data_IF_973875697540
#
_entry.id   IF_973875697540
#
_cell.length_a   1.000
_cell.length_b   1.000
_cell.length_c   1.000
_cell.angle_alpha   90.00
_cell.angle_beta   90.00
_cell.angle_gamma   90.00
#
_symmetry.space_group_name_H-M   'P 1'
#
loop_
_entity.id
_entity.type
_entity.pdbx_description
1 polymer ?
#
# COMPACT_ATOMS: atom_id res chain seq x y z
N UNK A 1 20.61 -40.41 34.21
CA UNK A 1 21.15 -39.51 34.96
C UNK A 1 22.38 -38.86 34.57
N UNK A 2 22.74 -37.38 34.21
CA UNK A 2 21.90 -36.67 33.37
C UNK A 2 22.96 -35.75 32.85
N UNK A 3 22.96 -35.57 31.27
CA UNK A 3 23.75 -35.11 30.78
C UNK A 3 23.27 -33.05 30.92
N UNK A 4 24.06 -32.80 31.71
CA UNK A 4 24.87 -31.34 31.72
C UNK A 4 25.35 -30.74 30.82
N UNK A 5 25.04 -29.96 29.89
CA UNK A 5 25.29 -28.99 29.04
C UNK A 5 25.40 -27.60 29.57
N UNK A 6 26.18 -27.17 30.06
CA UNK A 6 26.53 -25.57 30.51
C UNK A 6 28.30 -25.42 30.65
N UNK A 7 28.60 -25.26 29.31
CA UNK A 7 29.91 -24.91 29.28
C UNK A 7 30.50 -24.11 28.45
N UNK A 8 29.47 -22.97 28.11
CA UNK A 8 29.80 -21.34 27.85
C UNK A 8 29.03 -20.26 28.31
N UNK A 9 29.83 -19.41 28.25
CA UNK A 9 29.15 -17.77 28.87
C UNK A 9 30.02 -18.32 30.25
N UNK A 10 31.31 -17.73 30.77
CA UNK A 10 31.51 -16.29 31.23
C UNK A 10 32.89 -15.96 31.22
N UNK A 11 33.14 -15.08 30.11
CA UNK A 11 34.63 -14.51 30.44
C UNK A 11 34.31 -12.91 30.09
N UNK A 12 33.99 -11.88 31.07
CA UNK A 12 34.06 -10.50 30.89
C UNK A 12 35.08 -10.20 30.32
N UNK A 13 35.62 -9.83 29.78
CA UNK A 13 37.09 -9.24 29.45
C UNK A 13 36.76 -7.54 28.85
N UNK A 14 36.60 -6.35 29.56
CA UNK A 14 36.56 -4.90 29.43
C UNK A 14 37.54 -4.63 28.33
N UNK A 15 36.70 -4.15 27.12
CA UNK A 15 37.22 -3.36 26.02
C UNK A 15 36.25 -2.17 26.23
N UNK A 16 36.68 -0.68 26.54
CA UNK A 16 36.48 0.89 26.30
C UNK A 16 36.38 0.55 24.94
N UNK A 17 34.96 0.92 24.37
CA UNK A 17 34.82 1.96 23.39
C UNK A 17 34.00 2.58 23.00
N UNK A 18 34.23 4.30 23.79
CA UNK A 18 33.02 5.14 23.64
C UNK A 18 32.37 5.27 21.89
N UNK A 19 31.56 4.32 21.50
CA UNK A 19 30.46 5.13 20.28
C UNK A 19 29.28 5.75 21.17
N UNK A 20 29.54 7.04 20.21
CA UNK A 20 28.22 7.82 21.04
C UNK A 20 26.80 7.53 20.19
N UNK A 21 26.14 6.00 21.02
CA UNK A 21 24.57 6.10 20.58
C UNK A 21 23.76 7.42 21.09
N UNK A 22 22.98 7.75 20.67
CA UNK A 22 22.17 9.06 20.55
C UNK A 22 21.54 8.52 21.86
N UNK A 23 21.70 9.59 22.88
CA UNK A 23 21.02 9.14 24.21
C UNK A 23 19.89 8.87 24.35
N UNK A 24 19.75 7.32 24.98
CA UNK A 24 18.37 6.74 25.28
C UNK A 24 18.31 7.78 26.14
N UNK A 25 16.90 8.79 26.05
CA UNK A 25 16.30 9.48 26.58
C UNK A 25 15.69 9.12 27.64
N UNK A 26 16.15 8.58 29.27
CA UNK A 26 15.71 7.68 30.13
C UNK A 26 14.23 9.02 30.79
N UNK A 27 13.68 9.34 30.10
CA UNK A 27 12.97 10.19 30.64
C UNK A 27 12.02 9.18 31.83
N UNK A 28 12.39 9.84 33.09
CA UNK A 28 11.77 9.39 34.36
C UNK A 28 10.42 9.41 34.28
N UNK A 29 9.69 9.04 33.55
CA UNK A 29 8.04 8.70 32.98
C UNK A 29 7.50 7.97 34.06
N UNK A 30 6.15 8.90 35.58
CA UNK A 30 5.49 8.05 35.50
C UNK A 30 4.51 7.30 35.06
N UNK A 31 4.39 6.94 33.61
CA UNK A 31 3.62 6.50 32.85
C UNK A 31 4.65 5.50 32.45
N UNK A 32 3.53 4.20 32.20
CA UNK A 32 4.04 3.14 31.75
C UNK A 32 4.45 3.26 30.31
N UNK A 33 5.90 3.13 29.80
CA UNK A 33 6.16 2.64 28.31
C UNK A 33 5.85 2.39 27.09
N UNK A 34 4.17 1.27 27.72
CA UNK A 34 3.25 0.54 27.03
C UNK A 34 2.50 1.32 26.43
N UNK A 35 2.21 2.53 27.53
CA UNK A 35 0.84 3.38 27.39
C UNK A 35 1.53 4.73 26.43
N UNK A 36 2.46 5.24 26.72
CA UNK A 36 3.34 5.88 25.40
C UNK A 36 3.48 5.37 23.96
N UNK A 37 3.49 4.28 23.50
CA UNK A 37 3.44 3.93 22.20
C UNK A 37 2.28 3.77 22.07
N UNK A 38 1.27 3.29 22.75
CA UNK A 38 -0.14 3.36 22.92
C UNK A 38 -1.25 4.68 22.15
N UNK A 39 -0.38 5.56 23.11
CA UNK A 39 -0.62 6.99 22.48
C UNK A 39 -0.05 7.56 21.49
N UNK A 40 1.30 6.90 21.13
CA UNK A 40 1.43 7.51 19.65
C UNK A 40 1.44 7.40 18.21
N UNK A 41 1.08 5.45 18.65
CA UNK A 41 0.27 4.73 17.58
C UNK A 41 -1.23 5.26 17.08
N UNK A 42 -1.77 5.58 18.78
CA UNK A 42 -3.69 5.86 18.00
C UNK A 42 -3.19 7.50 17.56
N UNK A 43 -2.69 8.51 18.17
CA UNK A 43 -2.27 9.40 17.44
C UNK A 43 -1.90 9.65 15.60
N UNK A 44 -1.00 9.05 15.72
CA UNK A 44 -0.95 9.06 14.06
C UNK A 44 -1.82 8.15 13.21
N UNK A 45 -2.53 7.01 13.74
CA UNK A 45 -3.67 6.17 13.31
C UNK A 45 -4.58 6.88 13.00
N UNK A 46 -4.83 7.87 13.82
CA UNK A 46 -6.40 8.98 14.20
C UNK A 46 -6.38 9.51 12.82
N UNK A 47 -5.21 10.74 13.24
CA UNK A 47 -4.99 11.28 11.87
C UNK A 47 -4.72 10.93 10.44
N UNK A 48 -4.62 10.01 10.01
CA UNK A 48 -4.76 8.94 8.86
C UNK A 48 -6.17 8.53 8.31
N UNK A 49 -6.82 7.74 9.49
CA UNK A 49 -7.94 7.34 9.35
C UNK A 49 -8.90 8.52 8.98
N UNK A 50 -8.98 9.47 9.58
CA UNK A 50 -9.32 11.00 9.55
C UNK A 50 -9.59 11.43 7.87
N UNK A 51 -8.39 11.63 7.45
CA UNK A 51 -7.99 11.40 6.50
C UNK A 51 -8.86 10.31 5.23
N UNK A 52 -8.48 9.30 5.38
CA UNK A 52 -9.20 8.54 4.83
C UNK A 52 -10.49 8.24 4.80
N UNK A 53 -11.31 8.21 5.65
CA UNK A 53 -12.44 8.74 5.40
C UNK A 53 -13.21 9.86 5.07
N UNK A 54 -12.70 11.00 5.47
CA UNK A 54 -12.18 12.04 4.30
C UNK A 54 -12.46 11.50 2.47
N UNK A 55 -11.26 11.17 1.88
CA UNK A 55 -10.91 10.57 0.72
C UNK A 55 -12.28 9.34 0.98
N UNK A 56 -12.76 8.57 1.01
CA UNK A 56 -13.74 7.76 1.15
C UNK A 56 -15.07 8.22 0.80
N UNK A 57 -15.29 9.39 1.59
CA UNK A 57 -16.51 10.32 1.47
C UNK A 57 -16.50 11.05 0.30
N UNK A 58 -15.64 11.49 -0.32
CA UNK A 58 -15.13 12.05 -1.28
C UNK A 58 -14.86 11.94 -2.84
N UNK A 59 -14.47 10.03 -2.61
CA UNK A 59 -14.75 9.12 -3.73
C UNK A 59 -16.19 9.13 -3.48
N UNK A 60 -16.90 8.78 -3.03
CA UNK A 60 -18.59 8.34 -2.59
C UNK A 60 -19.11 9.65 -3.22
N UNK A 61 -18.82 10.61 -3.19
CA UNK A 61 -19.38 11.81 -3.78
C UNK A 61 -18.92 11.88 -5.54
N UNK A 62 -17.94 11.74 -5.43
CA UNK A 62 -17.28 12.08 -6.84
C UNK A 62 -18.49 10.97 -7.69
N UNK A 63 -18.24 9.73 -7.40
CA UNK A 63 -19.13 8.19 -7.82
C UNK A 63 -20.69 8.93 -8.17
N UNK A 64 -20.57 9.61 -7.27
CA UNK A 64 -22.53 9.74 -7.23
C UNK A 64 -22.52 11.00 -8.33
N UNK A 65 -21.36 11.88 -8.51
CA UNK A 65 -21.66 12.75 -9.78
C UNK A 65 -21.07 12.15 -10.80
N UNK A 66 -20.17 11.46 -11.23
CA UNK A 66 -19.87 10.59 -12.22
C UNK A 66 -21.37 9.98 -12.63
N UNK A 67 -21.84 9.29 -11.91
CA UNK A 67 -23.50 9.03 -12.22
C UNK A 67 -24.49 9.90 -12.53
N UNK A 68 -24.44 11.01 -12.42
CA UNK A 68 -25.22 11.54 -12.70
C UNK A 68 -24.97 12.26 -14.38
N UNK A 69 -24.17 11.90 -14.93
CA UNK A 69 -23.85 11.88 -16.12
C UNK A 69 -23.29 13.28 -16.32
N UNK A 70 -22.59 13.93 -15.26
CA UNK A 70 -21.48 15.19 -15.41
C UNK A 70 -20.37 14.89 -15.27
N UNK A 71 -19.79 13.79 -14.99
CA UNK A 71 -18.34 13.89 -14.88
C UNK A 71 -17.91 12.45 -16.04
N UNK A 72 -17.10 12.67 -16.69
CA UNK A 72 -16.68 11.60 -17.36
C UNK A 72 -15.58 10.37 -16.63
N UNK A 73 -15.44 9.02 -16.74
CA UNK A 73 -14.77 7.89 -16.31
C UNK A 73 -13.13 8.40 -16.13
N UNK A 74 -12.83 8.78 -17.18
CA UNK A 74 -11.03 9.52 -17.72
C UNK A 74 -11.06 10.68 -16.21
N UNK A 75 -12.13 11.54 -16.15
CA UNK A 75 -12.03 12.67 -15.22
C UNK A 75 -11.78 12.48 -13.92
N UNK A 76 -12.52 11.06 -13.42
CA UNK A 76 -13.20 10.40 -12.60
C UNK A 76 -11.57 9.94 -11.72
N UNK A 77 -11.49 9.10 -13.01
CA UNK A 77 -9.73 8.51 -12.45
C UNK A 77 -8.47 9.35 -12.08
N UNK A 78 -8.21 10.27 -13.02
CA UNK A 78 -7.51 11.55 -13.00
C UNK A 78 -7.88 12.18 -11.68
N UNK A 79 -8.93 12.57 -10.71
CA UNK A 79 -9.37 13.08 -10.19
C UNK A 79 -8.52 12.31 -8.86
N UNK A 80 -9.19 11.31 -9.07
CA UNK A 80 -8.75 10.06 -7.89
C UNK A 80 -7.17 10.20 -7.62
N UNK A 81 -6.75 9.78 -8.88
CA UNK A 81 -4.89 9.41 -9.36
C UNK A 81 -4.34 11.32 -8.44
N UNK A 82 -4.82 11.95 -8.58
CA UNK A 82 -4.37 13.30 -8.20
C UNK A 82 -4.53 13.63 -6.75
N UNK A 83 -5.64 12.67 -5.97
CA UNK A 83 -5.90 12.51 -4.49
C UNK A 83 -5.14 12.22 -4.01
N UNK A 84 -4.91 10.58 -4.23
CA UNK A 84 -4.14 9.75 -3.72
C UNK A 84 -2.21 10.38 -3.88
N UNK A 85 -2.14 11.15 -4.99
CA UNK A 85 -0.85 11.55 -4.86
C UNK A 85 -0.43 12.36 -4.24
N UNK A 86 -1.20 13.57 -3.86
CA UNK A 86 -1.93 14.86 -2.91
C UNK A 86 -1.41 14.06 -1.37
N UNK A 87 -2.37 12.83 -1.43
CA UNK A 87 -1.48 12.21 -0.02
C UNK A 87 -0.69 11.52 0.31
N UNK A 88 -0.12 11.45 -0.57
CA UNK A 88 1.41 10.99 -0.45
C UNK A 88 2.37 11.78 -0.07
N UNK A 89 2.57 12.77 -1.40
CA UNK A 89 3.03 13.98 -0.79
C UNK A 89 3.03 14.67 0.54
N UNK A 90 1.72 14.63 0.81
CA UNK A 90 1.29 15.17 2.45
C UNK A 90 1.69 14.25 3.45
N UNK A 91 2.39 13.19 3.58
CA UNK A 91 2.54 12.15 3.98
C UNK A 91 4.67 12.29 4.13
N UNK A 92 5.19 13.63 3.61
CA UNK A 92 6.82 13.10 3.20
C UNK A 92 7.34 12.44 1.96
N UNK A 93 8.14 12.80 2.06
CA UNK A 93 9.08 12.94 0.51
C UNK A 93 8.75 10.65 -0.12
N UNK A 94 8.12 10.42 0.93
CA UNK A 94 7.78 8.94 0.01
C UNK A 94 6.95 8.86 -1.41
N UNK A 95 6.03 9.78 -1.90
CA UNK A 95 5.65 10.50 -3.20
C UNK A 95 6.88 10.10 -4.36
N UNK A 96 7.62 10.34 -3.93
CA UNK A 96 9.36 10.08 -5.53
C UNK A 96 9.55 8.88 -5.70
N UNK A 97 9.81 7.69 -4.04
CA UNK A 97 9.99 6.74 -4.07
C UNK A 97 8.93 5.71 -4.60
N UNK A 98 7.66 5.91 -4.04
CA UNK A 98 6.75 5.21 -4.33
C UNK A 98 6.16 5.23 -6.67
N UNK A 99 6.31 6.45 -6.83
CA UNK A 99 6.45 6.99 -8.61
C UNK A 99 6.96 6.01 -8.93
N UNK A 100 8.56 6.31 -8.82
CA UNK A 100 9.49 5.25 -9.14
C UNK A 100 9.51 3.89 -8.77
N UNK A 101 9.14 3.59 -7.94
CA UNK A 101 8.77 2.25 -7.80
C UNK A 101 7.52 1.82 -8.72
N UNK A 102 6.47 2.48 -9.07
CA UNK A 102 5.84 2.32 -9.99
C UNK A 102 6.09 2.18 -11.57
N UNK A 103 7.09 3.07 -11.79
CA UNK A 103 7.57 3.54 -12.68
C UNK A 103 8.55 2.37 -13.35
N UNK A 104 9.26 1.82 -12.47
CA UNK A 104 10.43 0.27 -12.56
C UNK A 104 9.26 -1.10 -12.75
N UNK A 105 8.19 -1.10 -12.06
CA UNK A 105 7.12 -2.52 -12.53
C UNK A 105 6.53 -2.42 -13.75
N UNK A 106 6.04 -1.29 -13.84
CA UNK A 106 4.82 -1.04 -15.23
C UNK A 106 5.13 -1.53 -16.50
N UNK A 107 6.62 -1.38 -17.04
CA UNK A 107 7.66 -1.74 -18.19
C UNK A 107 7.51 -3.53 -17.96
N UNK A 108 7.65 -3.87 -16.13
CA UNK A 108 7.36 -5.63 -15.88
C UNK A 108 6.44 -5.95 -16.50
N UNK A 109 5.20 -5.51 -16.08
CA UNK A 109 3.82 -5.64 -16.82
C UNK A 109 3.65 -5.74 -17.85
N UNK A 110 3.81 -4.98 -18.74
CA UNK A 110 3.53 -5.10 -19.88
C UNK A 110 4.85 -5.67 -20.77
N UNK A 111 5.90 -5.93 -20.09
CA UNK A 111 6.87 -6.55 -21.12
C UNK A 111 6.22 -8.29 -20.35
N UNK A 112 6.19 -8.56 -19.26
CA UNK A 112 5.42 -10.06 -19.22
C UNK A 112 4.30 -10.14 -19.57
N UNK A 113 3.43 -9.54 -20.09
CA UNK A 113 1.83 -9.71 -20.72
C UNK A 113 2.70 -10.44 -22.45
N UNK A 114 3.81 -9.89 -23.04
CA UNK A 114 4.17 -10.78 -23.70
C UNK A 114 4.45 -12.14 -23.66
N UNK A 115 4.52 -12.49 -22.44
CA UNK A 115 5.08 -14.11 -22.00
C UNK A 115 3.81 -14.83 -21.18
N UNK A 116 2.95 -14.82 -22.06
CA UNK A 116 1.40 -14.80 -21.40
C UNK A 116 1.26 -15.87 -20.22
N UNK A 117 2.07 -17.13 -20.16
CA UNK A 117 1.59 -18.08 -19.61
C UNK A 117 2.94 -17.85 -18.05
N UNK A 118 3.87 -17.17 -18.25
CA UNK A 118 4.83 -16.63 -17.24
C UNK A 118 4.63 -15.47 -16.52
N UNK A 119 3.75 -14.69 -16.94
CA UNK A 119 3.65 -13.25 -16.70
C UNK A 119 3.48 -13.16 -15.39
N UNK A 120 2.41 -13.54 -14.74
CA UNK A 120 2.10 -13.37 -13.17
C UNK A 120 3.61 -13.79 -12.70
N UNK A 121 3.58 -14.92 -12.73
CA UNK A 121 5.25 -15.24 -12.04
C UNK A 121 6.47 -14.42 -12.02
N UNK A 122 6.64 -14.03 -13.28
CA UNK A 122 7.80 -12.87 -13.67
C UNK A 122 7.38 -11.25 -12.92
N UNK A 123 6.38 -10.77 -12.76
CA UNK A 123 5.67 -9.71 -12.12
C UNK A 123 5.71 -10.44 -10.48
N UNK A 124 5.67 -11.01 -9.56
CA UNK A 124 5.32 -11.63 -8.73
C UNK A 124 7.42 -11.55 -7.91
N UNK A 125 7.65 -12.63 -8.86
CA UNK A 125 9.53 -12.17 -8.65
C UNK A 125 10.73 -11.07 -8.48
N UNK A 126 9.85 -10.26 -9.89
CA UNK A 126 10.67 -9.22 -9.47
C UNK A 126 10.09 -8.37 -8.84
N UNK A 127 8.53 -8.15 -8.34
CA UNK A 127 8.12 -7.48 -7.76
C UNK A 127 8.61 -7.61 -5.99
N UNK A 128 9.24 -8.71 -5.92
CA UNK A 128 9.62 -9.60 -4.56
C UNK A 128 10.67 -8.62 -4.51
N UNK A 129 11.82 -8.89 -5.35
CA UNK A 129 13.14 -8.60 -5.55
C UNK A 129 13.24 -6.77 -5.63
N UNK A 130 12.50 -5.90 -6.31
CA UNK A 130 12.04 -5.13 -5.84
C UNK A 130 12.14 -4.53 -4.72
N UNK A 131 11.07 -4.78 -3.63
CA UNK A 131 10.96 -4.64 -2.61
C UNK A 131 12.37 -4.68 -1.81
N UNK A 132 13.12 -5.88 -2.11
CA UNK A 132 14.30 -6.14 -1.18
C UNK A 132 15.40 -5.57 -1.55
N UNK A 133 15.84 -4.93 -2.75
CA UNK A 133 16.32 -3.66 -3.55
C UNK A 133 16.35 -2.21 -2.97
N UNK A 134 15.29 -1.82 -2.72
CA UNK A 134 14.81 -1.09 -1.78
C UNK A 134 14.78 -0.88 -0.71
N UNK A 135 14.70 -1.87 0.07
CA UNK A 135 15.31 -1.96 1.34
C UNK A 135 16.92 -2.04 1.42
N UNK A 136 17.12 -2.28 0.30
CA UNK A 136 19.23 -2.06 0.56
C UNK A 136 19.53 -0.81 -0.08
N UNK A 137 19.09 -0.02 -0.54
CA UNK A 137 19.05 1.44 -1.28
C UNK A 137 18.67 2.66 0.05
N UNK A 138 17.66 2.26 0.78
CA UNK A 138 17.16 3.15 1.63
C UNK A 138 17.00 2.83 3.31
N UNK A 139 17.59 4.26 3.76
CA UNK A 139 17.32 3.96 5.19
C UNK A 139 16.40 3.00 5.74
N UNK A 140 16.44 2.67 6.98
CA UNK A 140 15.59 1.71 7.60
C UNK A 140 14.37 2.16 7.95
N UNK A 141 14.89 3.71 8.31
CA UNK A 141 13.35 4.50 8.60
C UNK A 141 12.55 4.93 7.72
N UNK A 142 13.25 5.39 6.74
CA UNK A 142 12.45 5.69 5.15
C UNK A 142 11.94 4.69 4.56
N UNK A 143 12.39 3.02 4.72
CA UNK A 143 11.99 2.24 4.07
C UNK A 143 10.55 1.36 5.11
N UNK A 144 11.12 1.60 6.29
CA UNK A 144 9.61 0.84 7.33
C UNK A 144 8.25 1.79 7.33
N UNK A 145 8.95 3.50 6.80
CA UNK A 145 7.10 3.78 6.79
C UNK A 145 6.85 3.83 5.49
N UNK A 146 7.83 2.96 4.23
CA UNK A 146 6.70 3.04 2.58
C UNK A 146 6.35 1.87 2.97
N UNK A 147 6.95 0.88 3.48
CA UNK A 147 6.41 -0.59 2.94
C UNK A 147 5.23 -1.02 2.64
N UNK A 148 4.63 -0.53 3.63
CA UNK A 148 3.32 -1.01 3.51
C UNK A 148 2.63 -0.41 1.92
N UNK A 149 2.58 0.95 1.37
CA UNK A 149 2.29 0.92 0.43
C UNK A 149 3.10 0.50 -0.89
N UNK A 150 4.25 0.23 -0.42
CA UNK A 150 5.15 -0.89 -1.18
C UNK A 150 4.67 -1.93 -2.04
N UNK A 151 4.26 -2.64 -0.82
CA UNK A 151 3.60 -3.85 -0.68
C UNK A 151 1.96 -4.00 -0.99
N UNK A 152 1.21 -3.17 -0.92
CA UNK A 152 -0.37 -3.19 -1.78
C UNK A 152 0.30 -2.54 -3.28
N UNK A 153 1.27 -1.63 -3.54
CA UNK A 153 1.36 -1.93 -5.01
C UNK A 153 2.08 -2.98 -5.61
N UNK A 154 2.45 -3.64 -4.54
CA UNK A 154 3.19 -5.32 -5.62
C UNK A 154 1.68 -6.06 -5.93
N UNK A 155 1.07 -6.04 -4.86
CA UNK A 155 -0.07 -7.01 -4.68
C UNK A 155 -1.21 -6.41 -5.62
N UNK A 156 -0.88 -4.97 -6.20
CA UNK A 156 -2.08 -4.47 -7.08
C UNK A 156 -1.66 -4.81 -8.65
N UNK A 157 -0.53 -4.97 -8.94
CA UNK A 157 0.18 -5.05 -10.22
C UNK A 157 -0.09 -6.35 -10.38
N UNK A 158 0.45 -7.42 -9.37
CA UNK A 158 0.27 -8.96 -9.53
C UNK A 158 -0.89 -9.12 -10.02
N UNK A 159 -1.96 -8.63 -8.91
CA UNK A 159 -3.20 -8.97 -9.30
C UNK A 159 -4.04 -8.50 -11.23
N UNK A 160 -3.80 -7.30 -11.48
CA UNK A 160 -3.68 -6.98 -12.37
C UNK A 160 -2.93 -7.96 -13.83
N UNK A 161 -1.51 -8.33 -13.46
CA UNK A 161 -0.97 -9.31 -14.85
C UNK A 161 -2.04 -10.36 -14.52
N UNK A 162 -2.59 -10.94 -13.23
CA UNK A 162 -3.25 -12.22 -13.51
C UNK A 162 -5.08 -12.10 -14.12
N UNK A 163 -5.56 -11.10 -14.28
CA UNK A 163 -6.93 -10.58 -14.34
C UNK A 163 -6.84 -10.17 -15.55
N UNK A 164 -5.35 -10.05 -16.31
CA UNK A 164 -5.15 -9.85 -17.92
C UNK A 164 -4.84 -11.35 -18.26
N UNK A 165 -4.22 -12.17 -17.39
CA UNK A 165 -4.43 -13.69 -18.22
C UNK A 165 -5.68 -14.09 -18.20
N UNK A 166 -6.47 -14.10 -17.07
CA UNK A 166 -7.54 -15.20 -17.08
C UNK A 166 -9.11 -14.33 -17.98
N UNK A 167 -9.27 -13.23 -18.05
CA UNK A 167 -10.35 -12.83 -18.50
C UNK A 167 -10.67 -12.32 -19.93
N UNK A 168 -9.39 -12.40 -20.59
CA UNK A 168 -9.72 -11.46 -22.19
C UNK A 168 -9.97 -10.22 -22.14
N UNK A 169 -9.78 -9.43 -21.25
CA UNK A 169 -9.99 -7.92 -20.45
C UNK A 169 -9.22 -7.31 -21.50
N UNK A 170 -10.49 -6.73 -22.77
CA UNK A 170 -9.32 -6.08 -23.11
C UNK A 170 -8.66 -4.89 -23.30
N UNK A 171 -7.67 -5.45 -24.14
CA UNK A 171 -5.77 -5.27 -24.49
C UNK A 171 -5.63 -3.40 -24.18
N UNK A 172 -6.66 -2.73 -24.14
CA UNK A 172 -6.79 -1.45 -24.19
C UNK A 172 -7.27 -0.89 -22.57
N UNK A 173 -7.01 -1.15 -21.35
CA UNK A 173 -7.00 -0.73 -20.08
C UNK A 173 -6.31 0.63 -20.11
N UNK A 174 -7.34 1.77 -20.24
CA UNK A 174 -6.64 3.11 -20.24
C UNK A 174 -5.38 3.58 -19.21
N UNK A 175 -4.44 3.74 -19.45
CA UNK A 175 -3.55 4.41 -18.38
C UNK A 175 -4.57 5.33 -17.82
N UNK A 176 -4.83 5.76 -17.58
CA UNK A 176 -5.52 7.01 -16.80
C UNK A 176 -6.46 5.98 -15.60
N UNK A 177 -7.11 5.02 -16.18
CA UNK A 177 -7.74 3.67 -15.44
C UNK A 177 -6.87 3.21 -14.18
N UNK A 178 -5.62 2.64 -15.02
CA UNK A 178 -4.83 2.43 -14.24
C UNK A 178 -3.71 3.05 -12.69
N UNK A 179 -3.59 3.92 -13.61
CA UNK A 179 -3.51 5.25 -12.68
C UNK A 179 -4.14 5.76 -11.64
N UNK A 180 -5.44 5.79 -11.67
CA UNK A 180 -6.74 5.87 -10.75
C UNK A 180 -6.52 4.62 -9.71
N UNK A 181 -6.20 3.53 -10.33
CA UNK A 181 -6.55 2.50 -9.42
C UNK A 181 -5.64 2.09 -8.80
N UNK A 182 -3.96 2.86 -9.26
CA UNK A 182 -2.89 2.46 -8.10
C UNK A 182 -2.81 3.76 -7.26
N UNK A 183 -3.04 4.91 -7.51
CA UNK A 183 -2.98 5.63 -6.64
C UNK A 183 -3.96 6.14 -5.76
N UNK A 184 -5.17 4.92 -5.81
CA UNK A 184 -7.11 5.36 -5.11
C UNK A 184 -6.09 5.88 -3.91
N UNK A 185 -6.64 7.02 -2.65
CA UNK A 185 -6.50 7.29 -1.95
C UNK A 185 -6.78 6.46 -0.42
N UNK A 186 -7.73 5.82 -0.67
CA UNK A 186 -8.35 5.14 0.27
C UNK A 186 -7.30 3.54 0.22
N UNK A 187 -6.56 3.47 -0.95
CA UNK A 187 -6.09 1.97 -0.81
C UNK A 187 -4.19 2.15 -0.70
N UNK A 188 -3.58 3.14 -1.15
CA UNK A 188 -2.28 3.15 -1.43
C UNK A 188 -1.48 3.29 -0.18
N UNK A 189 -2.08 3.49 0.95
CA UNK A 189 -1.43 4.10 2.13
C UNK A 189 -1.33 2.90 2.81
N UNK A 190 -2.64 2.35 3.63
CA UNK A 190 -2.88 1.00 4.26
C UNK A 190 -4.09 0.73 4.33
N UNK A 191 -4.76 0.34 3.00
CA UNK A 191 -6.02 -0.01 2.50
C UNK A 191 -6.03 -1.60 2.39
N UNK A 192 -6.64 -2.19 2.18
CA UNK A 192 -7.25 -3.43 1.42
C UNK A 192 -6.59 -3.92 0.55
N UNK A 193 -6.26 -4.94 0.14
CA UNK A 193 -5.89 -4.99 -1.00
C UNK A 193 -7.33 -5.24 -1.90
N UNK A 194 -7.59 -4.55 -3.00
CA UNK A 194 -9.06 -5.29 -3.89
C UNK A 194 -7.94 -5.43 -5.01
N UNK A 195 -9.19 -6.45 -6.22
CA UNK A 195 -8.84 -6.37 -7.74
C UNK A 195 -8.63 -5.05 -8.44
N UNK A 196 -8.37 -5.28 -9.49
CA UNK A 196 -8.73 -4.39 -10.57
C UNK A 196 -10.44 -4.68 -10.92
N UNK A 197 -11.32 -5.77 -11.12
CA UNK A 197 -12.20 -6.18 -10.97
C UNK A 197 -13.04 -5.04 -10.17
N UNK A 198 -12.91 -5.70 -8.96
CA UNK A 198 -13.48 -5.05 -7.80
C UNK A 198 -13.65 -3.63 -7.50
N UNK A 199 -12.39 -2.91 -8.16
CA UNK A 199 -12.31 -1.32 -8.12
C UNK A 199 -13.05 -1.14 -8.97
N UNK A 200 -13.12 -1.45 -10.37
CA UNK A 200 -14.01 -1.11 -11.75
C UNK A 200 -15.75 -1.38 -10.87
N UNK A 201 -15.56 -2.44 -10.24
CA UNK A 201 -17.33 -2.68 -9.68
C UNK A 201 -17.45 -1.76 -8.38
N UNK A 202 -16.71 -1.19 -7.34
CA UNK A 202 -16.71 -0.18 -6.59
C UNK A 202 -16.98 1.16 -7.15
N UNK A 203 -17.04 1.63 -8.96
CA UNK A 203 -17.09 2.39 -9.16
C UNK A 203 -18.78 2.58 -10.04
N UNK A 204 -19.19 1.77 -9.92
CA UNK A 204 -20.46 1.16 -10.55
C UNK A 204 -21.47 1.57 -9.26
N UNK A 205 -22.30 2.19 -9.03
CA UNK A 205 -23.51 2.23 -8.33
C UNK A 205 -24.50 0.73 -8.25
N UNK A 206 -24.47 0.72 -7.08
CA UNK A 206 -25.14 -0.62 -6.52
C UNK A 206 -26.44 0.20 -6.72
N UNK A 207 -27.08 -0.40 -7.45
CA UNK A 207 -29.16 -0.01 -7.01
C UNK A 207 -29.00 -0.56 -5.43
N UNK A 208 -29.46 0.54 -4.98
CA UNK A 208 -30.64 0.44 -3.96
C UNK A 208 -30.99 -1.52 -3.83
N UNK A 209 -32.22 -1.51 -5.03
CA UNK A 209 -32.56 -2.52 -5.02
C UNK A 209 -32.13 -4.00 -5.47
N UNK A 210 -30.61 -4.01 -5.83
CA UNK A 210 -29.79 -5.17 -5.56
C UNK A 210 -29.23 -5.56 -4.02
N UNK A 211 -28.93 -4.39 -3.31
CA UNK A 211 -28.87 -4.86 -2.01
C UNK A 211 -29.96 -5.20 -1.00
N UNK A 212 -31.20 -4.61 -1.12
CA UNK A 212 -32.54 -4.97 -0.97
C UNK A 212 -32.80 -6.37 -1.16
N UNK A 213 -32.22 -6.93 -2.20
CA UNK A 213 -32.98 -8.04 -3.24
C UNK A 213 -31.76 -9.13 -2.07
N UNK A 214 -30.45 -9.03 -2.66
CA UNK A 214 -29.80 -9.98 -2.01
C UNK A 214 -30.14 -10.08 -0.09
N UNK A 215 -30.52 -9.47 0.12
CA UNK A 215 -31.10 -9.53 2.02
C UNK A 215 -32.49 -9.76 2.15
N UNK A 216 -33.15 -10.19 1.29
CA UNK A 216 -34.23 -11.05 0.99
C UNK A 216 -33.96 -12.55 0.13
N UNK A 217 -33.17 -12.94 0.02
CA UNK A 217 -32.69 -14.02 -0.73
C UNK A 217 -32.33 -14.91 0.59
N UNK A 218 -32.29 -14.83 1.80
CA UNK A 218 -31.56 -14.93 2.44
C UNK A 218 -32.30 -15.39 3.65
#
# INVERSE_FOLDING_TARGET
MKMDIDEWYLEEDDVSDQHDYPQFVTVESERPQWLMCTIGVTQSLQDLLVKLIAFALLKRLLVAVSDSGKLNRHLFNICMAICGMYMLWAHNETLTHVVVFIAVLLPVVYCGSFFTHLSGFIVIAFGIGSLLLWQYILSAERYMSMRGTLMVIVMKMTSLCFDSIDDDVDDNIALSTLLGYLFDPCTVLFGPWISLRQYNESMKKKSLKWVLRSHRAL
#
